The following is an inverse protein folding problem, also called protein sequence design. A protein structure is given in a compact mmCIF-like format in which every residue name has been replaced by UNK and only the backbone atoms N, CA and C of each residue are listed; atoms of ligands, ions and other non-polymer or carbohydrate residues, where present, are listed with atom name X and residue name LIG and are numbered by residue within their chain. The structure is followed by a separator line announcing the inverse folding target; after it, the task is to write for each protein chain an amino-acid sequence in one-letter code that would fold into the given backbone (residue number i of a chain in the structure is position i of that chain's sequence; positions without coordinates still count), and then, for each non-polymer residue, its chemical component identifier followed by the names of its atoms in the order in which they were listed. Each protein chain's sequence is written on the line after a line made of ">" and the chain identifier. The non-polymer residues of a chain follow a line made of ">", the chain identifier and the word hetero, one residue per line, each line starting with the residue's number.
data_IF_635507453511
#
_entry.id   IF_635507453511
#
_cell.length_a   1.000
_cell.length_b   1.000
_cell.length_c   1.000
_cell.angle_alpha   90.00
_cell.angle_beta   90.00
_cell.angle_gamma   90.00
#
_symmetry.space_group_name_H-M   'P 1'
#
loop_
_entity.id
_entity.type
_entity.pdbx_description
1 polymer ?
#
# COMPACT_ATOMS: atom_id res chain seq x y z
N UNK A 1 0.99 -24.15 -1.53
CA UNK A 1 0.20 -23.15 -1.79
C UNK A 1 -0.67 -22.13 -2.17
N UNK A 2 -1.87 -21.92 -3.04
CA UNK A 2 -2.14 -20.92 -3.55
C UNK A 2 -2.74 -19.51 -2.78
N UNK A 3 -1.52 -18.12 -3.19
CA UNK A 3 -2.00 -17.03 -2.43
C UNK A 3 -3.76 -16.91 -2.21
N UNK A 4 -4.47 -16.92 -3.33
CA UNK A 4 -5.91 -16.87 -2.70
C UNK A 4 -6.23 -17.17 -1.68
N UNK A 5 -6.06 -18.73 -1.51
CA UNK A 5 -6.47 -19.49 -0.08
C UNK A 5 -6.08 -18.45 1.25
N UNK A 6 -4.95 -17.94 1.26
CA UNK A 6 -4.42 -17.07 2.57
C UNK A 6 -5.22 -15.71 2.59
N UNK A 7 -5.45 -14.97 0.85
CA UNK A 7 -6.46 -13.82 1.63
C UNK A 7 -8.20 -14.51 1.25
N UNK A 8 -8.62 -15.39 1.54
CA UNK A 8 -10.12 -15.78 1.38
C UNK A 8 -9.87 -16.60 2.99
N UNK A 9 -9.04 -16.83 3.46
CA UNK A 9 -8.33 -17.46 5.29
C UNK A 9 -8.93 -16.18 5.82
N UNK A 10 -7.63 -15.22 5.67
CA UNK A 10 -8.04 -13.67 6.05
C UNK A 10 -9.60 -13.14 6.25
N UNK A 11 -10.19 -13.32 4.96
CA UNK A 11 -11.32 -12.73 4.72
C UNK A 11 -12.03 -13.16 6.09
N UNK A 12 -11.88 -14.74 6.28
CA UNK A 12 -12.94 -15.57 6.86
C UNK A 12 -12.43 -15.13 8.90
N UNK A 13 -11.05 -14.99 8.97
CA UNK A 13 -10.89 -14.68 10.01
C UNK A 13 -11.79 -12.94 10.65
N UNK A 14 -11.58 -11.90 9.19
CA UNK A 14 -11.92 -10.38 9.70
C UNK A 14 -13.45 -10.99 9.81
N UNK A 15 -13.71 -11.34 9.15
CA UNK A 15 -15.52 -11.12 8.86
C UNK A 15 -16.00 -11.35 10.15
N UNK A 16 -15.17 -12.62 10.82
CA UNK A 16 -16.37 -13.50 12.28
C UNK A 16 -15.21 -12.37 13.67
N UNK A 17 -14.74 -11.45 13.23
CA UNK A 17 -14.11 -10.42 14.66
C UNK A 17 -14.82 -9.20 14.02
N UNK A 18 -15.77 -8.91 15.23
CA UNK A 18 -16.34 -7.98 15.78
C UNK A 18 -15.13 -6.20 15.04
N UNK A 19 -14.51 -5.92 15.29
CA UNK A 19 -13.35 -4.87 15.38
C UNK A 19 -13.47 -5.18 13.95
N UNK A 20 -12.79 -6.20 13.24
CA UNK A 20 -12.38 -6.07 11.70
C UNK A 20 -13.59 -5.98 10.94
N UNK A 21 -14.68 -6.28 10.96
CA UNK A 21 -15.91 -6.50 10.58
C UNK A 21 -16.43 -5.03 9.75
N UNK A 22 -16.20 -4.46 10.99
CA UNK A 22 -16.33 -2.58 10.61
C UNK A 22 -15.59 -1.85 9.96
N UNK A 23 -14.38 -2.80 9.63
CA UNK A 23 -13.02 -1.68 8.68
C UNK A 23 -12.67 -2.40 7.33
N UNK A 24 -13.47 -3.90 7.57
CA UNK A 24 -13.79 -4.60 6.01
C UNK A 24 -14.36 -3.49 4.98
N UNK A 25 -15.42 -3.07 5.34
CA UNK A 25 -15.97 -2.30 3.86
C UNK A 25 -14.91 -0.84 3.79
N UNK A 26 -14.36 -0.89 4.59
CA UNK A 26 -13.29 0.76 4.53
C UNK A 26 -11.88 0.50 4.01
N UNK A 27 -11.36 -0.76 3.84
CA UNK A 27 -10.09 -1.64 3.32
C UNK A 27 -9.83 -0.32 2.47
N UNK A 28 -10.22 -0.09 1.16
CA UNK A 28 -10.00 0.59 0.06
C UNK A 28 -9.83 2.35 0.18
N UNK A 29 -10.60 2.99 1.33
CA UNK A 29 -10.76 4.06 2.31
C UNK A 29 -9.37 4.31 2.67
N UNK A 30 -8.77 3.31 3.89
CA UNK A 30 -7.83 3.21 4.57
C UNK A 30 -6.57 3.33 4.03
N UNK A 31 -6.77 2.43 2.93
CA UNK A 31 -5.47 2.13 2.20
C UNK A 31 -4.94 3.74 1.61
N UNK A 32 -6.21 3.81 0.68
CA UNK A 32 -5.70 5.04 -0.18
C UNK A 32 -5.30 6.33 0.08
N UNK A 33 -6.34 6.46 1.64
CA UNK A 33 -6.40 7.60 2.49
C UNK A 33 -4.66 7.86 2.95
N UNK A 34 -4.15 6.67 3.57
CA UNK A 34 -3.18 6.48 3.98
C UNK A 34 -1.63 6.94 3.26
N UNK A 35 -2.59 5.96 1.60
CA UNK A 35 -1.66 6.51 0.56
C UNK A 35 -1.28 7.98 0.34
N UNK A 36 -2.00 8.57 0.19
CA UNK A 36 -2.42 9.95 -0.27
C UNK A 36 -2.06 11.01 0.82
N UNK A 37 -1.92 10.43 2.15
CA UNK A 37 -1.57 11.25 3.42
C UNK A 37 -0.19 11.02 3.22
N UNK A 38 0.43 10.14 2.82
CA UNK A 38 2.01 9.57 2.48
C UNK A 38 2.66 10.73 1.51
N UNK A 39 2.07 11.11 0.39
CA UNK A 39 2.65 11.49 -0.44
C UNK A 39 2.32 13.12 -0.49
N UNK A 40 1.22 13.79 0.38
CA UNK A 40 0.89 14.63 1.21
C UNK A 40 2.05 15.40 2.17
N UNK A 41 2.46 14.35 2.98
CA UNK A 41 3.80 13.91 3.46
C UNK A 41 5.18 14.76 3.34
N UNK A 42 5.05 14.25 2.04
CA UNK A 42 6.27 15.12 0.88
C UNK A 42 6.79 16.49 1.37
N UNK A 43 5.22 17.50 1.48
CA UNK A 43 5.48 18.22 0.97
C UNK A 43 4.74 19.32 2.48
N UNK A 44 4.51 18.45 3.13
CA UNK A 44 4.08 19.42 4.71
C UNK A 44 4.81 18.62 5.68
N UNK A 45 5.59 19.00 6.42
CA UNK A 45 6.14 17.82 7.64
C UNK A 45 5.11 17.85 8.33
N UNK A 46 4.30 16.21 8.76
CA UNK A 46 3.73 15.89 9.53
C UNK A 46 4.14 15.63 11.12
N UNK A 47 5.25 15.58 10.96
CA UNK A 47 5.62 14.61 12.22
C UNK A 47 6.29 13.16 12.17
N UNK A 48 7.47 12.74 13.25
CA UNK A 48 7.26 11.47 12.88
C UNK A 48 6.20 10.60 13.59
N UNK A 49 5.40 10.97 14.21
CA UNK A 49 3.94 10.27 15.24
C UNK A 49 3.38 9.79 14.59
N UNK A 50 2.37 10.44 13.15
CA UNK A 50 1.92 10.62 12.44
C UNK A 50 2.34 9.69 11.61
N UNK A 51 3.52 10.01 11.05
CA UNK A 51 3.98 9.26 9.79
C UNK A 51 3.88 7.58 10.46
N UNK A 52 3.95 7.47 11.39
CA UNK A 52 4.57 5.72 11.69
C UNK A 52 2.61 5.66 12.13
N UNK A 53 1.93 6.32 12.34
CA UNK A 53 -0.13 5.91 11.92
C UNK A 53 -0.50 5.98 10.91
N UNK A 54 0.40 6.82 10.08
CA UNK A 54 -0.23 6.45 8.41
C UNK A 54 0.65 5.29 7.67
N UNK A 55 1.63 4.79 8.41
CA UNK A 55 2.28 3.54 7.98
C UNK A 55 1.41 2.07 8.39
N UNK A 56 0.97 1.97 9.72
CA UNK A 56 0.06 1.35 10.51
C UNK A 56 -1.23 0.95 9.30
N UNK A 57 -2.04 2.46 9.32
CA UNK A 57 -3.07 2.47 8.36
C UNK A 57 -2.89 1.78 7.33
N UNK A 58 -1.96 1.88 6.33
CA UNK A 58 -1.20 2.20 5.24
C UNK A 58 -1.69 0.62 5.42
N UNK A 59 -0.70 -0.64 5.85
CA UNK A 59 -0.19 -1.89 5.95
C UNK A 59 -1.96 -2.56 5.96
N UNK A 60 -2.47 -2.05 7.21
CA UNK A 60 -3.92 -2.46 7.47
C UNK A 60 -4.72 -2.37 6.19
N UNK A 61 -4.87 -1.64 5.76
CA UNK A 61 -5.43 -1.13 4.47
C UNK A 61 -5.19 -1.99 3.61
N UNK A 62 -3.39 -2.09 3.41
CA UNK A 62 -3.58 -3.30 2.31
C UNK A 62 -3.80 -4.39 2.75
N UNK A 63 -3.50 -5.24 3.74
CA UNK A 63 -4.08 -6.44 4.12
C UNK A 63 -5.38 -6.33 4.34
N UNK A 64 -6.63 -5.89 4.75
CA UNK A 64 -7.76 -5.77 4.49
C UNK A 64 -8.35 -5.90 2.81
N UNK A 65 -7.69 -5.13 1.96
CA UNK A 65 -8.03 -4.77 0.76
C UNK A 65 -7.66 -6.22 -0.06
N UNK A 66 -6.38 -6.62 0.52
CA UNK A 66 -5.57 -8.09 0.24
C UNK A 66 -6.98 -9.29 0.22
N UNK A 67 -7.63 -9.19 1.40
CA UNK A 67 -8.64 -9.97 1.94
C UNK A 67 -9.69 -10.08 1.42
N UNK A 68 -9.72 -9.00 0.62
CA UNK A 68 -11.43 -8.69 -0.37
C UNK A 68 -11.01 -9.16 -1.59
N UNK A 69 -9.69 -9.27 -2.02
CA UNK A 69 -9.38 -9.75 -3.44
C UNK A 69 -9.13 -8.50 -4.36
N UNK A 70 -9.10 -6.95 -4.05
CA UNK A 70 -9.41 -5.60 -4.26
C UNK A 70 -8.23 -5.03 -4.85
N UNK A 71 -7.55 -6.35 -5.84
CA UNK A 71 -6.13 -6.25 -6.40
C UNK A 71 -6.09 -4.70 -6.69
N UNK A 72 -7.32 -4.35 -7.95
CA UNK A 72 -7.23 -2.48 -8.19
C UNK A 72 -6.75 -1.69 -7.14
N UNK A 73 -7.27 -1.41 -6.23
CA UNK A 73 -6.95 -0.88 -4.85
C UNK A 73 -5.77 -1.01 -4.12
N UNK A 74 -5.25 -2.32 -4.20
CA UNK A 74 -3.41 -2.65 -3.97
C UNK A 74 -2.85 -2.07 -4.56
N UNK A 75 -3.34 -2.16 -6.26
CA UNK A 75 -2.42 -1.25 -7.27
C UNK A 75 -2.23 -0.06 -7.22
N UNK A 76 -3.49 0.75 -7.05
CA UNK A 76 -3.60 2.34 -6.50
C UNK A 76 -2.85 2.34 -5.36
N UNK A 77 -3.12 2.10 -4.44
CA UNK A 77 -2.25 2.09 -2.67
C UNK A 77 -0.54 2.08 -2.70
N UNK A 78 0.01 1.00 -3.08
CA UNK A 78 1.52 0.43 -3.72
C UNK A 78 1.86 1.59 -4.25
N UNK A 79 1.31 1.97 -6.18
CA UNK A 79 1.43 2.87 -6.59
C UNK A 79 1.47 4.35 -6.22
N UNK A 80 0.71 4.35 -5.57
CA UNK A 80 1.20 5.58 -5.05
C UNK A 80 2.53 6.05 -4.43
N UNK A 81 2.98 5.17 -3.70
CA UNK A 81 3.97 4.84 -2.58
C UNK A 81 5.13 4.68 -3.54
N UNK A 82 4.79 3.76 -4.39
CA UNK A 82 6.61 3.53 -5.36
C UNK A 82 6.40 4.92 -5.97
N UNK A 83 5.15 6.08 -6.63
CA UNK A 83 5.41 7.32 -6.80
C UNK A 83 6.28 8.06 -6.12
N UNK A 84 5.99 7.99 -4.81
CA UNK A 84 6.71 8.96 -3.77
C UNK A 84 7.79 8.48 -3.60
N UNK A 85 8.50 7.16 -4.04
CA UNK A 85 9.89 6.74 -3.28
C UNK A 85 10.81 6.87 -4.77
N UNK A 86 9.85 7.34 -6.18
CA UNK A 86 10.51 7.60 -6.99
C UNK A 86 11.15 8.92 -6.90
N UNK A 87 9.73 9.90 -6.03
CA UNK A 87 10.22 11.58 -6.46
C UNK A 87 11.31 11.51 -5.13
N UNK A 88 11.36 10.90 -3.73
CA UNK A 88 12.36 11.13 -3.04
C UNK A 88 13.76 10.73 -3.65
N UNK A 89 13.86 9.97 -4.49
CA UNK A 89 14.77 9.32 -5.11
C UNK A 89 15.76 10.15 -5.72
N UNK A 90 15.03 10.67 -6.42
CA UNK A 90 15.50 12.08 -7.23
C UNK A 90 15.84 13.09 -6.73
N UNK A 91 14.94 13.40 -5.74
CA UNK A 91 15.33 14.42 -4.77
C UNK A 91 16.39 14.68 -3.74
N UNK A 92 16.68 13.35 -3.61
CA UNK A 92 17.99 13.00 -2.59
C UNK A 92 19.07 13.01 -3.23
N UNK A 93 18.96 12.22 -4.87
CA UNK A 93 20.34 12.05 -5.75
C UNK A 93 20.69 13.43 -5.89
N UNK A 94 19.53 14.54 -6.47
CA UNK A 94 19.87 15.54 -7.03
C UNK A 94 20.51 16.53 -6.19
N UNK A 95 19.65 16.50 -4.93
CA UNK A 95 19.95 17.40 -3.34
C UNK A 95 21.25 17.31 -3.14
N UNK A 96 21.27 15.64 -2.77
CA UNK A 96 22.70 15.09 -1.16
C UNK A 96 23.63 14.65 -2.31
N UNK A 97 23.62 14.59 -3.63
CA UNK A 97 24.44 13.76 -4.52
C UNK A 97 25.13 12.02 -3.94
N UNK A 98 24.24 11.90 -2.57
CA UNK A 98 24.51 10.70 -2.11
C UNK A 98 23.37 9.71 -2.83
N UNK A 99 23.48 8.26 -2.88
CA UNK A 99 22.92 7.36 -3.32
C UNK A 99 21.97 6.54 -2.44
N UNK A 100 20.65 6.78 -2.19
CA UNK A 100 19.71 6.45 -1.13
C UNK A 100 19.17 5.53 -1.04
N UNK A 101 19.74 4.21 -0.61
CA UNK A 101 19.82 2.98 -0.80
C UNK A 101 18.68 2.33 -0.46
N UNK A 102 18.29 3.25 0.94
CA UNK A 102 17.05 2.53 1.75
C UNK A 102 15.65 3.07 1.01
N UNK A 103 15.65 4.50 -0.21
CA UNK A 103 14.57 4.81 -1.23
C UNK A 103 14.51 3.96 -2.17
N UNK A 104 15.73 3.29 -2.85
CA UNK A 104 16.00 2.48 -3.70
C UNK A 104 14.90 1.11 -3.46
N UNK A 105 15.37 0.37 -2.14
CA UNK A 105 15.03 -0.90 -2.09
C UNK A 105 13.63 -1.06 -1.86
N UNK A 106 12.47 0.08 -1.24
CA UNK A 106 11.51 0.82 -1.31
C UNK A 106 10.60 0.51 -2.00
N UNK A 107 11.34 1.54 -3.15
CA UNK A 107 11.03 1.71 -4.25
C UNK A 107 11.27 0.11 -5.20
N UNK A 108 11.67 -0.38 -4.98
CA UNK A 108 11.63 -1.89 -5.72
C UNK A 108 10.80 -2.97 -5.09
N UNK A 109 10.52 -2.87 -3.48
CA UNK A 109 9.21 -3.70 -3.02
C UNK A 109 7.69 -3.17 -3.45
N UNK A 110 7.90 -1.89 -3.42
CA UNK A 110 6.57 -1.19 -3.62
C UNK A 110 6.02 -1.33 -5.11
N UNK A 111 7.03 -1.13 -5.96
CA UNK A 111 7.14 -0.40 -7.44
C UNK A 111 6.32 -2.57 -8.14
N UNK A 112 7.39 -3.84 -6.87
CA UNK A 112 7.11 -5.22 -7.53
C UNK A 112 5.37 -5.52 -7.09
N UNK A 113 5.10 -5.13 -5.73
CA UNK A 113 4.10 -5.38 -5.27
C UNK A 113 3.03 -4.88 -6.35
N UNK A 114 3.04 -3.35 -6.30
CA UNK A 114 2.40 -2.76 -7.59
C UNK A 114 1.96 -3.87 -9.00
N UNK A 115 3.26 -3.82 -9.18
CA UNK A 115 2.83 -4.54 -11.04
C UNK A 115 2.39 -6.50 -10.82
N UNK A 116 2.97 -6.94 -9.49
CA UNK A 116 1.52 -7.92 -9.23
C UNK A 116 0.47 -8.06 -8.94
N UNK A 117 -0.12 -6.60 -8.12
CA UNK A 117 -1.27 -6.29 -7.62
C UNK A 117 -1.88 -6.39 -9.48
N UNK A 118 -1.40 -5.05 -10.22
CA UNK A 118 -1.70 -5.01 -11.45
C UNK A 118 -2.08 -5.72 -12.19
N UNK A 119 -1.28 -7.11 -12.35
CA UNK A 119 -1.27 -8.30 -13.06
C UNK A 119 -2.65 -9.11 -12.96
N UNK A 120 -2.93 -9.23 -11.73
CA UNK A 120 -3.56 -10.25 -10.97
C UNK A 120 -4.99 -9.15 -11.66
N UNK A 121 -5.43 -8.10 -11.25
CA UNK A 121 -6.42 -6.76 -11.38
C UNK A 121 -6.69 -7.12 -12.69
N UNK A 122 -6.32 -7.62 -13.72
CA UNK A 122 -5.91 -7.41 -15.20
C UNK A 122 -6.41 -8.77 -14.89
N UNK A 123 -6.04 -9.80 -14.47
CA UNK A 123 -6.55 -11.63 -14.69
C UNK A 123 -7.85 -10.86 -14.45
N UNK A 124 -8.76 -10.47 -13.63
CA UNK A 124 -9.88 -10.81 -12.70
C UNK A 124 -10.88 -9.80 -13.56
N UNK A 125 -10.43 -8.50 -14.27
CA UNK A 125 -11.21 -8.00 -14.99
C UNK A 125 -11.40 -8.48 -16.18
N UNK A 126 -10.41 -9.25 -17.08
CA UNK A 126 -10.69 -9.65 -18.11
C UNK A 126 -10.85 -11.27 -18.51
N UNK A 127 -11.74 -11.83 -17.17
CA UNK A 127 -12.11 -13.12 -17.19
C UNK A 127 -13.86 -12.93 -16.79
#
# INVERSE_FOLDING_TARGET
>A
MKFEIVGQTLYRYFSQNRFFRVLLPLDAVILLAAAVLHLVSFFIDLGSFIQQILTFGFILGAILSFSKSNYLMLTAGFGLLALRNVFLFFYILLGYREFPWSVMLSLAVYGLLTLQSYKKSLKLNLG
#
